data_IF_471856405940
#
_entry.id   IF_471856405940
#
_cell.length_a   1.000
_cell.length_b   1.000
_cell.length_c   1.000
_cell.angle_alpha   90.00
_cell.angle_beta   90.00
_cell.angle_gamma   90.00
#
_symmetry.space_group_name_H-M   'P 1'
#
loop_
_entity.id
_entity.type
_entity.pdbx_description
1 polymer ?
#
# COMPACT_ATOMS: atom_id res chain seq x y z
N UNK A 1 21.99 4.73 7.35
CA UNK A 1 20.42 4.88 7.43
C UNK A 1 20.23 5.44 8.48
N UNK A 2 19.67 6.54 8.24
CA UNK A 2 18.66 7.29 9.46
C UNK A 2 17.26 6.38 10.00
N UNK A 3 17.14 6.06 11.37
CA UNK A 3 16.09 5.89 11.68
C UNK A 3 15.27 6.23 11.54
N UNK A 4 13.72 5.45 11.03
CA UNK A 4 12.66 6.12 11.09
C UNK A 4 12.25 6.86 12.46
N UNK A 5 11.20 7.93 12.40
CA UNK A 5 10.78 8.23 13.27
C UNK A 5 9.59 7.43 13.89
N UNK A 6 9.36 7.52 15.48
CA UNK A 6 8.42 7.25 15.92
C UNK A 6 7.00 7.36 14.80
N UNK A 7 6.40 8.42 14.49
CA UNK A 7 5.82 9.05 13.60
C UNK A 7 5.38 7.81 12.53
N UNK A 8 6.90 8.16 11.37
CA UNK A 8 6.78 7.37 10.59
C UNK A 8 6.32 5.73 10.56
N UNK A 9 7.41 5.34 11.35
CA UNK A 9 7.32 3.70 11.95
C UNK A 9 5.77 3.73 12.32
N UNK A 10 4.91 4.42 13.22
CA UNK A 10 3.83 4.28 13.46
C UNK A 10 2.92 3.82 11.99
N UNK A 11 2.54 4.51 11.05
CA UNK A 11 2.17 4.98 9.87
C UNK A 11 2.68 3.87 8.87
N UNK A 12 3.72 3.32 9.20
CA UNK A 12 4.11 1.94 7.93
C UNK A 12 3.37 0.80 8.38
N UNK A 13 3.32 0.93 9.94
CA UNK A 13 2.77 -0.63 10.39
C UNK A 13 0.79 -0.69 10.85
N UNK A 14 0.32 0.54 10.40
CA UNK A 14 -0.94 1.07 10.48
C UNK A 14 -1.09 0.64 9.07
N UNK A 15 -0.10 0.95 7.80
CA UNK A 15 -0.92 0.50 6.26
C UNK A 15 -0.91 -1.12 6.37
N UNK A 16 0.39 -1.18 6.91
CA UNK A 16 0.63 -3.08 6.60
C UNK A 16 -0.55 -3.94 7.02
N UNK A 17 -0.99 -3.37 8.26
CA UNK A 17 -1.69 -3.94 9.66
C UNK A 17 -3.59 -3.83 8.65
N UNK A 18 -3.80 -2.90 8.03
CA UNK A 18 -4.96 -2.45 7.12
C UNK A 18 -4.94 -3.34 5.85
N UNK A 19 -3.48 -3.61 5.31
CA UNK A 19 -3.91 -4.22 3.82
C UNK A 19 -3.61 -5.99 4.18
N UNK A 20 -3.72 -6.33 5.63
CA UNK A 20 -3.43 -7.73 5.55
C UNK A 20 -4.96 -8.37 6.25
N UNK A 21 -5.18 -6.98 7.00
CA UNK A 21 -6.99 -7.13 7.71
C UNK A 21 -8.01 -7.10 6.52
N UNK A 22 -7.79 -6.53 5.18
CA UNK A 22 -8.61 -6.83 3.85
C UNK A 22 -8.24 -7.89 2.92
N UNK A 23 -7.18 -8.83 3.72
CA UNK A 23 -6.82 -9.86 2.68
C UNK A 23 -5.56 -9.24 1.71
N UNK A 24 -5.02 -8.23 1.30
CA UNK A 24 -4.27 -7.91 0.81
C UNK A 24 -2.53 -8.19 1.00
N UNK A 25 -2.04 -9.41 0.51
CA UNK A 25 -0.55 -9.99 0.81
C UNK A 25 0.14 -8.57 -0.29
N UNK A 26 1.13 -8.58 0.67
CA UNK A 26 2.29 -7.48 0.66
C UNK A 26 3.50 -7.60 0.40
N UNK A 27 4.93 -6.84 0.06
CA UNK A 27 6.15 -7.24 0.34
C UNK A 27 6.92 -6.14 0.68
N UNK A 28 7.43 -6.01 1.95
CA UNK A 28 8.21 -4.22 2.60
C UNK A 28 9.70 -4.39 0.78
N UNK A 29 10.00 -3.56 0.70
CA UNK A 29 10.71 -3.09 -0.40
C UNK A 29 11.29 -1.85 0.39
N UNK A 30 12.91 -1.91 0.92
CA UNK A 30 13.70 -0.85 0.74
C UNK A 30 14.02 0.34 0.33
N UNK A 31 14.00 1.02 0.24
CA UNK A 31 14.32 2.40 -0.56
C UNK A 31 15.74 3.05 -0.07
N UNK A 32 16.32 3.63 -0.92
CA UNK A 32 17.67 4.54 -0.65
C UNK A 32 17.21 6.24 -0.65
N UNK A 33 16.62 6.86 -1.18
CA UNK A 33 16.07 7.74 -1.56
C UNK A 33 14.89 8.23 -1.67
N UNK A 34 14.17 9.63 -0.84
CA UNK A 34 12.81 10.08 -1.13
C UNK A 34 12.36 9.68 -2.62
N UNK A 35 12.96 10.41 -3.76
CA UNK A 35 12.25 9.64 -5.15
C UNK A 35 11.97 9.02 -5.20
N UNK A 36 13.18 7.60 -4.87
CA UNK A 36 12.30 6.44 -4.90
C UNK A 36 11.34 5.89 -3.84
N UNK A 37 10.90 6.35 -3.35
CA UNK A 37 10.60 6.40 -1.88
C UNK A 37 8.79 6.47 -2.63
N UNK A 38 8.92 7.80 -3.16
CA UNK A 38 7.51 8.57 -3.71
C UNK A 38 6.96 7.60 -5.41
N UNK A 39 8.34 7.16 -5.74
CA UNK A 39 7.86 6.44 -7.35
C UNK A 39 7.08 4.89 -7.11
N UNK A 40 7.60 4.88 -5.67
CA UNK A 40 6.94 2.70 -5.02
C UNK A 40 5.36 3.29 -4.91
N UNK A 41 5.58 4.84 -3.71
CA UNK A 41 4.22 5.31 -3.33
C UNK A 41 2.99 5.67 -4.59
N UNK A 42 3.43 5.93 -4.94
CA UNK A 42 2.14 6.36 -6.25
C UNK A 42 2.11 4.93 -7.08
N UNK A 43 3.12 4.38 -7.22
CA UNK A 43 2.60 2.60 -7.94
C UNK A 43 1.98 1.82 -7.28
N UNK A 44 2.53 1.89 -5.58
CA UNK A 44 0.97 1.24 -4.88
C UNK A 44 -0.45 1.75 -4.67
N UNK A 45 -0.38 3.49 -4.53
CA UNK A 45 -1.50 3.69 -5.00
C UNK A 45 -2.04 3.04 -5.76
N UNK A 46 -1.78 3.51 -6.90
CA UNK A 46 -2.01 2.99 -8.80
C UNK A 46 -2.49 1.52 -8.75
N UNK A 47 -1.93 0.30 -8.10
CA UNK A 47 -2.88 -1.15 -7.79
C UNK A 47 -3.42 -0.83 -6.98
N UNK A 48 -3.57 -0.74 -5.99
CA UNK A 48 -4.99 -0.44 -5.14
C UNK A 48 -5.87 0.38 -5.50
N UNK A 49 -6.08 1.42 -6.87
CA UNK A 49 -6.86 2.23 -7.41
C UNK A 49 -7.48 0.73 -8.19
N UNK A 50 -6.60 0.04 -9.15
CA UNK A 50 -6.98 -0.52 -9.95
C UNK A 50 -7.84 -2.22 -9.60
N UNK A 51 -7.32 -2.35 -8.20
CA UNK A 51 -7.92 -3.78 -7.18
C UNK A 51 -9.28 -3.18 -6.68
N UNK A 52 -9.72 -2.22 -6.16
CA UNK A 52 -10.84 -1.25 -5.99
C UNK A 52 -12.11 -1.60 -6.98
N UNK A 53 -11.20 -0.92 -8.35
CA UNK A 53 -12.56 -1.08 -9.64
C UNK A 53 -12.43 -2.44 -10.18
N UNK A 54 -11.35 -3.44 -9.63
CA UNK A 54 -11.95 -4.62 -9.95
C UNK A 54 -12.66 -5.21 -9.37
N UNK A 55 -12.90 -4.80 -7.68
CA UNK A 55 -13.83 -5.37 -6.89
C UNK A 55 -14.78 -4.71 -6.83
N UNK A 56 -14.97 -3.43 -7.37
CA UNK A 56 -16.72 -3.10 -7.45
C UNK A 56 -17.11 -3.74 -8.62
N UNK A 57 -16.84 -4.07 -10.12
CA UNK A 57 -17.08 -4.77 -11.02
C UNK A 57 -17.34 -5.81 -10.80
N UNK A 58 -16.35 -7.10 -10.44
CA UNK A 58 -16.92 -8.36 -9.47
C UNK A 58 -18.03 -8.49 -9.03
N UNK A 59 -18.78 -7.45 -8.17
CA UNK A 59 -19.53 -7.35 -7.32
C UNK A 59 -20.90 -7.02 -8.03
N UNK A 60 -21.23 -5.86 -9.05
CA UNK A 60 -21.69 -5.27 -9.88
C UNK A 60 -22.25 -6.16 -10.88
N UNK A 61 -21.84 -7.20 -11.12
CA UNK A 61 -22.07 -8.29 -11.64
C UNK A 61 -22.64 -9.47 -11.49
N UNK A 62 -22.97 -9.30 -10.29
CA UNK A 62 -23.82 -10.55 -9.63
C UNK A 62 -25.28 -10.49 -9.55
N UNK A 63 -25.65 -8.95 -10.34
CA UNK A 63 -27.30 -9.18 -10.06
C UNK A 63 -28.08 -9.08 -11.11
#
# INVERSE_FOLDING_TARGET
MNRASPVDLRKSLEIANHLAHIGIRFVPIPVATEEEFQTLAAELSRRLEQMAVEAEKKEGGAA
#
